data_IF_221571244952
#
_entry.id   IF_221571244952
#
_cell.length_a   1.000
_cell.length_b   1.000
_cell.length_c   1.000
_cell.angle_alpha   90.00
_cell.angle_beta   90.00
_cell.angle_gamma   90.00
#
_symmetry.space_group_name_H-M   'P 1'
#
loop_
_entity.id
_entity.type
_entity.pdbx_description
1 polymer ?
#
# COMPACT_ATOMS: atom_id res chain seq x y z
N UNK A 1 8.55 -15.79 7.30
CA UNK A 1 8.51 -13.91 7.67
C UNK A 1 9.22 -13.68 9.26
N UNK A 2 9.80 -14.91 9.58
CA UNK A 2 11.00 -13.78 10.73
C UNK A 2 12.13 -13.05 10.59
N UNK A 3 12.45 -13.05 9.24
CA UNK A 3 13.74 -12.24 8.55
C UNK A 3 13.27 -11.28 7.71
N UNK A 4 11.72 -11.23 7.27
CA UNK A 4 11.67 -10.31 6.48
C UNK A 4 11.37 -8.87 7.01
N UNK A 5 12.28 -7.83 6.31
CA UNK A 5 12.62 -7.02 7.04
C UNK A 5 11.57 -5.81 7.44
N UNK A 6 11.48 -4.60 8.19
CA UNK A 6 10.89 -3.99 9.09
C UNK A 6 9.55 -3.45 8.89
N UNK A 7 9.21 -3.88 7.05
CA UNK A 7 7.27 -3.62 6.68
C UNK A 7 6.75 -4.70 6.79
N UNK A 8 6.86 -6.27 6.87
CA UNK A 8 5.84 -7.06 7.29
C UNK A 8 5.72 -7.16 8.90
N UNK A 9 6.60 -6.75 10.09
CA UNK A 9 6.64 -7.02 11.02
C UNK A 9 5.38 -6.49 11.83
N UNK A 10 5.31 -5.10 11.34
CA UNK A 10 4.28 -4.43 12.44
C UNK A 10 3.10 -4.47 11.60
N UNK A 11 2.81 -5.88 10.70
CA UNK A 11 1.47 -6.40 10.42
C UNK A 11 1.28 -8.06 11.17
N UNK A 12 2.37 -8.54 11.76
CA UNK A 12 2.04 -9.42 12.01
C UNK A 12 2.06 -9.96 13.88
N UNK A 13 1.58 -10.24 14.48
CA UNK A 13 1.21 -10.27 16.24
C UNK A 13 1.73 -11.61 16.27
N UNK A 14 2.38 -12.22 17.79
CA UNK A 14 2.67 -13.24 18.25
C UNK A 14 1.63 -14.67 18.01
N UNK A 15 0.54 -13.94 18.02
CA UNK A 15 -0.70 -15.19 17.66
C UNK A 15 -0.45 -15.64 16.44
N UNK A 16 0.07 -14.45 15.17
CA UNK A 16 -0.31 -15.16 14.24
C UNK A 16 0.88 -16.11 13.50
N UNK A 17 2.07 -16.49 14.19
CA UNK A 17 3.41 -16.51 13.93
C UNK A 17 2.95 -18.46 13.69
N UNK A 18 2.34 -19.00 14.75
CA UNK A 18 2.01 -20.48 14.60
C UNK A 18 0.86 -20.80 13.19
N UNK A 19 0.43 -19.88 12.86
CA UNK A 19 -0.30 -20.00 11.62
C UNK A 19 0.43 -19.67 10.63
N UNK A 20 1.25 -18.59 10.56
CA UNK A 20 2.43 -18.70 9.31
C UNK A 20 3.32 -19.76 9.37
N UNK A 21 3.64 -20.24 10.33
CA UNK A 21 4.42 -21.47 10.41
C UNK A 21 3.85 -22.79 9.07
N UNK A 22 2.45 -22.59 8.65
CA UNK A 22 1.87 -24.14 7.73
C UNK A 22 1.82 -22.56 6.41
N UNK A 23 2.38 -21.13 6.25
CA UNK A 23 2.33 -21.15 4.53
C UNK A 23 3.78 -21.90 4.47
N UNK A 24 3.23 -21.84 3.24
CA UNK A 24 4.35 -22.98 2.28
C UNK A 24 4.81 -22.27 0.93
N UNK A 25 3.83 -21.14 0.46
CA UNK A 25 4.15 -20.12 -0.85
C UNK A 25 3.31 -18.96 -0.94
N UNK A 26 4.02 -17.86 -1.34
CA UNK A 26 3.16 -17.13 -2.18
C UNK A 26 3.60 -16.74 -3.05
N UNK A 27 2.65 -16.96 -3.96
CA UNK A 27 2.16 -16.69 -5.41
C UNK A 27 1.55 -15.84 -5.67
N UNK A 28 2.37 -14.61 -6.96
CA UNK A 28 1.86 -13.29 -7.27
C UNK A 28 1.47 -13.66 -8.95
N UNK A 29 0.04 -13.65 -8.95
CA UNK A 29 -0.54 -13.59 -10.16
C UNK A 29 -0.55 -12.40 -10.68
N UNK A 30 -0.23 -11.88 -11.55
CA UNK A 30 -0.03 -10.68 -12.94
C UNK A 30 -0.86 -10.67 -13.94
N UNK A 31 -2.14 -9.77 -13.69
CA UNK A 31 -2.89 -9.14 -15.06
C UNK A 31 -2.51 -7.91 -15.23
N UNK A 32 -3.10 -7.44 -16.55
CA UNK A 32 -3.06 -6.24 -17.06
C UNK A 32 -3.19 -5.18 -16.05
N UNK A 33 -4.66 -5.24 -15.48
CA UNK A 33 -5.46 -4.18 -15.06
C UNK A 33 -5.24 -4.58 -13.63
N UNK A 34 -4.72 -5.41 -12.98
CA UNK A 34 -5.44 -6.25 -11.48
C UNK A 34 -3.58 -7.21 -10.91
N UNK A 35 -3.90 -7.36 -10.04
CA UNK A 35 -2.92 -8.60 -9.55
C UNK A 35 -3.73 -9.90 -8.46
N UNK A 36 -3.24 -10.56 -7.97
CA UNK A 36 -3.29 -11.17 -6.81
C UNK A 36 -2.15 -11.90 -6.12
N UNK A 37 -2.37 -12.07 -4.83
CA UNK A 37 -1.95 -12.87 -4.24
C UNK A 37 -2.46 -14.35 -3.14
N UNK A 38 -1.76 -14.96 -3.91
CA UNK A 38 -2.34 -16.52 -3.35
C UNK A 38 -1.36 -16.93 -2.22
N UNK A 39 -1.95 -16.67 -0.92
CA UNK A 39 -1.27 -17.82 0.31
C UNK A 39 -1.42 -18.87 0.47
N UNK A 40 -0.42 -19.75 0.07
CA UNK A 40 -0.52 -21.41 0.10
C UNK A 40 -0.54 -21.70 1.44
N UNK A 41 -1.25 -22.35 2.16
CA UNK A 41 -1.23 -23.29 3.43
C UNK A 41 -1.49 -24.71 3.20
N UNK A 42 -0.32 -24.97 4.07
CA UNK A 42 -0.52 -26.72 4.65
C UNK A 42 -1.74 -26.70 5.37
N UNK A 43 -2.08 -28.35 5.33
CA UNK A 43 -3.32 -28.56 6.54
C UNK A 43 -2.91 -28.19 7.88
N UNK A 44 -3.92 -27.52 8.39
CA UNK A 44 -3.37 -27.10 9.49
C UNK A 44 -4.31 -26.29 10.44
N UNK A 45 -4.70 -26.25 12.21
CA UNK A 45 -5.73 -26.63 12.77
C UNK A 45 -6.41 -25.48 13.23
N UNK A 46 -6.14 -24.62 12.18
CA UNK A 46 -6.73 -23.06 12.29
C UNK A 46 -8.06 -22.63 11.43
N UNK A 47 -7.70 -23.01 10.19
CA UNK A 47 -8.88 -23.21 9.19
C UNK A 47 -8.89 -24.36 8.26
N UNK A 48 -9.87 -24.14 7.11
CA UNK A 48 -10.08 -25.09 6.53
C UNK A 48 -9.72 -24.93 4.71
N UNK A 49 -9.00 -23.63 4.44
CA UNK A 49 -8.63 -22.92 3.44
C UNK A 49 -7.14 -23.19 3.22
N UNK A 50 -7.33 -24.00 2.09
CA UNK A 50 -6.07 -24.63 1.27
C UNK A 50 -5.12 -23.49 0.87
N UNK A 51 -5.84 -22.17 0.86
CA UNK A 51 -5.22 -21.34 -0.24
C UNK A 51 -6.04 -19.96 0.15
N UNK A 52 -5.57 -18.31 0.84
CA UNK A 52 -5.84 -17.41 0.89
C UNK A 52 -5.69 -16.34 -0.15
N UNK A 53 -6.96 -15.38 -0.41
CA UNK A 53 -6.38 -14.79 -1.62
C UNK A 53 -6.54 -13.54 -1.50
N UNK A 54 -5.92 -12.81 -1.60
CA UNK A 54 -6.09 -11.22 -1.85
C UNK A 54 -6.21 -10.73 -3.86
N UNK A 55 -7.07 -9.93 -3.63
CA UNK A 55 -6.92 -9.05 -5.12
C UNK A 55 -7.07 -7.52 -4.87
N UNK A 56 -6.25 -7.01 -6.11
CA UNK A 56 -5.78 -5.99 -5.99
C UNK A 56 -6.32 -5.37 -7.92
N UNK A 57 -7.08 -4.57 -7.62
CA UNK A 57 -7.16 -3.60 -9.34
C UNK A 57 -6.71 -2.33 -9.68
N UNK A 58 -6.35 -2.19 -10.60
CA UNK A 58 -4.96 -1.38 -11.12
C UNK A 58 -5.49 -0.34 -12.03
N UNK A 59 -5.44 1.03 -12.10
CA UNK A 59 -5.69 2.19 -13.18
C UNK A 59 -4.45 2.25 -13.96
N UNK A 60 -4.76 1.87 -15.19
CA UNK A 60 -3.35 1.77 -15.69
C UNK A 60 -2.98 3.47 -16.89
N UNK A 61 -3.82 4.17 -16.48
CA UNK A 61 -4.10 5.39 -17.20
C UNK A 61 -4.68 6.18 -16.79
N UNK A 62 -4.63 7.67 -17.21
CA UNK A 62 -5.32 8.82 -16.55
C UNK A 62 -6.34 9.07 -16.54
N UNK A 63 -6.96 9.19 -15.61
CA UNK A 63 -8.45 9.50 -14.71
C UNK A 63 -9.42 10.58 -15.89
N UNK A 64 -10.28 10.46 -16.87
CA UNK A 64 -10.72 11.48 -17.63
C UNK A 64 -11.17 12.95 -16.54
N UNK A 65 -11.17 12.66 -14.88
CA UNK A 65 -11.34 14.16 -14.81
C UNK A 65 -10.40 14.62 -14.27
N UNK A 66 -8.99 13.71 -13.73
CA UNK A 66 -8.16 14.24 -13.85
C UNK A 66 -6.79 13.66 -14.17
N UNK A 67 -6.54 13.96 -15.64
CA UNK A 67 -5.73 13.39 -16.60
C UNK A 67 -4.19 13.82 -16.45
N UNK A 68 -3.87 14.73 -15.40
CA UNK A 68 -2.29 14.89 -15.16
C UNK A 68 -1.76 14.88 -13.97
N UNK A 69 -2.93 14.01 -13.16
CA UNK A 69 -2.10 13.57 -11.86
C UNK A 69 -1.52 12.43 -11.61
N UNK A 70 -1.74 11.24 -13.05
CA UNK A 70 -1.31 9.90 -13.37
C UNK A 70 0.11 9.58 -13.31
N UNK A 71 0.52 9.35 -12.04
CA UNK A 71 2.14 8.86 -11.41
C UNK A 71 2.39 7.21 -12.07
N UNK A 72 1.25 6.83 -13.31
CA UNK A 72 1.54 5.12 -12.99
C UNK A 72 0.74 4.30 -12.72
N UNK A 73 1.03 3.21 -12.62
CA UNK A 73 -0.05 2.45 -11.79
C UNK A 73 -0.61 2.25 -10.66
N UNK A 74 -2.15 2.81 -10.18
CA UNK A 74 -2.23 2.83 -8.80
C UNK A 74 -3.20 1.71 -8.37
N UNK A 75 -3.02 0.81 -7.25
CA UNK A 75 -4.33 0.45 -6.66
C UNK A 75 -5.51 0.98 -6.76
N UNK A 76 -6.38 0.91 -7.39
CA UNK A 76 -7.45 1.59 -6.89
C UNK A 76 -8.88 0.51 -6.43
N UNK A 77 -8.87 -0.51 -6.15
CA UNK A 77 -9.43 -1.13 -5.27
C UNK A 77 -8.98 -2.50 -4.75
N UNK A 78 -9.49 -2.97 -3.78
CA UNK A 78 -9.06 -4.58 -3.22
C UNK A 78 -10.00 -5.38 -3.00
N UNK A 79 -10.01 -6.66 -2.49
CA UNK A 79 -11.19 -7.52 -2.29
C UNK A 79 -10.31 -8.45 -1.82
N UNK A 80 -10.14 -8.74 -0.18
CA UNK A 80 -9.97 -10.22 0.31
C UNK A 80 -10.81 -11.65 0.05
N UNK A 81 -10.43 -12.37 0.99
CA UNK A 81 -11.38 -13.41 1.05
C UNK A 81 -11.64 -14.25 2.46
N UNK A 82 -12.43 -14.82 2.93
CA UNK A 82 -13.52 -14.87 3.55
C UNK A 82 -12.28 -16.08 4.15
N UNK A 83 -12.28 -15.76 5.48
CA UNK A 83 -11.36 -17.60 6.23
C UNK A 83 -12.45 -17.98 7.11
N UNK A 84 -12.84 -19.36 6.48
CA UNK A 84 -13.07 -20.35 7.21
C UNK A 84 -12.43 -21.02 8.34
N UNK A 85 -12.02 -20.09 9.31
CA UNK A 85 -11.81 -20.58 10.79
C UNK A 85 -12.72 -21.63 10.96
N UNK A 86 -11.71 -22.82 11.56
CA UNK A 86 -12.28 -23.72 12.17
C UNK A 86 -13.28 -24.07 13.33
N UNK A 87 -12.84 -22.97 14.14
CA UNK A 87 -12.93 -22.43 15.74
C UNK A 87 -13.06 -21.17 16.07
N UNK A 88 -14.28 -20.73 16.56
CA UNK A 88 -14.26 -19.48 17.23
C UNK A 88 -12.57 -18.99 17.80
N UNK A 89 -12.36 -19.80 18.51
CA UNK A 89 -10.88 -19.83 19.94
C UNK A 89 -9.68 -20.21 18.88
N UNK A 90 -9.98 -20.36 17.34
CA UNK A 90 -8.84 -20.25 16.48
C UNK A 90 -8.81 -18.82 15.70
N UNK A 91 -9.70 -18.24 16.05
CA UNK A 91 -9.62 -17.22 15.46
C UNK A 91 -9.09 -15.59 15.50
N UNK A 92 -7.84 -16.02 15.37
CA UNK A 92 -6.94 -15.04 15.92
C UNK A 92 -7.60 -13.39 15.24
N UNK A 93 -8.17 -12.84 14.38
CA UNK A 93 -8.58 -11.90 14.33
C UNK A 93 -9.80 -11.07 15.46
N UNK A 94 -9.96 -12.26 16.17
CA UNK A 94 -11.07 -11.50 17.09
C UNK A 94 -10.59 -12.21 18.71
N UNK A 95 -10.91 -11.54 19.73
CA UNK A 95 -11.22 -11.93 21.34
C UNK A 95 -12.20 -11.77 21.90
N UNK A 96 -12.02 -12.93 22.58
CA UNK A 96 -13.15 -13.39 23.12
C UNK A 96 -13.20 -12.15 24.53
N UNK A 97 -13.86 -11.55 24.80
CA UNK A 97 -14.58 -11.05 26.66
C UNK A 97 -15.04 -11.22 27.84
N UNK A 98 -15.21 -12.18 28.51
CA UNK A 98 -16.04 -12.70 29.49
C UNK A 98 -16.20 -11.92 30.42
N UNK A 99 -17.35 -11.19 31.30
CA UNK A 99 -17.85 -10.02 31.97
C UNK A 99 -19.38 -10.99 32.94
N UNK A 100 -19.04 -11.34 33.80
CA UNK A 100 -19.85 -11.02 34.81
C UNK A 100 -20.77 -10.60 35.24
N UNK A 101 -22.36 -10.03 34.94
CA UNK A 101 -23.12 -9.29 35.33
C UNK A 101 -23.71 -10.21 36.61
N UNK A 102 -23.99 -9.55 37.61
CA UNK A 102 -24.82 -9.98 38.40
C UNK A 102 -26.07 -8.94 39.05
N UNK A 103 -27.43 -9.68 38.84
CA UNK A 103 -28.46 -8.78 39.14
C UNK A 103 -28.47 -8.14 40.27
N UNK A 104 -28.73 -7.10 40.25
CA UNK A 104 -29.28 -6.30 41.63
C UNK A 104 -30.16 -7.35 42.87
N UNK A 105 -31.13 -7.27 41.59
CA UNK A 105 -32.68 -7.79 42.41
C UNK A 105 -32.32 -9.59 42.66
N UNK A 106 -32.36 -10.27 41.97
CA UNK A 106 -32.59 -11.70 42.08
C UNK A 106 -31.39 -12.22 42.58
N UNK A 107 -30.08 -11.58 42.64
CA UNK A 107 -29.05 -11.87 42.95
C UNK A 107 -28.25 -13.18 41.85
N UNK A 108 -28.95 -13.27 40.89
CA UNK A 108 -28.28 -14.44 39.86
C UNK A 108 -27.11 -13.70 39.23
N UNK A 109 -26.32 -14.43 38.50
CA UNK A 109 -25.11 -14.16 37.69
C UNK A 109 -25.19 -14.52 36.32
N UNK A 110 -25.02 -13.96 35.71
CA UNK A 110 -24.97 -14.26 34.08
C UNK A 110 -23.91 -14.05 33.44
N UNK A 111 -23.00 -14.56 32.77
CA UNK A 111 -21.43 -14.05 31.97
C UNK A 111 -22.06 -13.85 30.45
N UNK A 112 -21.67 -12.66 30.51
CA UNK A 112 -21.87 -11.82 29.19
C UNK A 112 -20.71 -11.78 28.48
N UNK A 113 -20.76 -12.80 27.25
CA UNK A 113 -19.72 -12.69 26.65
C UNK A 113 -19.87 -11.64 24.90
N UNK A 114 -18.80 -10.81 24.97
CA UNK A 114 -18.90 -10.10 23.69
C UNK A 114 -17.18 -10.70 23.38
N UNK A 115 -17.39 -9.97 21.64
CA UNK A 115 -15.95 -10.31 20.75
C UNK A 115 -15.65 -9.12 20.07
N UNK A 116 -14.32 -8.56 20.17
CA UNK A 116 -13.71 -7.43 19.95
C UNK A 116 -12.76 -7.81 18.86
N UNK A 117 -12.89 -7.56 17.49
CA UNK A 117 -11.94 -7.43 17.13
C UNK A 117 -10.39 -7.13 16.99
N UNK A 118 -9.34 -7.74 16.94
CA UNK A 118 -8.02 -7.39 17.31
C UNK A 118 -6.96 -7.59 16.38
N UNK A 119 -6.43 -6.69 16.47
CA UNK A 119 -5.18 -6.65 15.37
C UNK A 119 -4.25 -8.36 14.89
N UNK A 120 -4.12 -8.43 13.88
CA UNK A 120 -3.95 -9.49 13.14
C UNK A 120 -3.60 -9.44 11.59
N UNK A 121 -2.57 -10.14 11.24
CA UNK A 121 -2.18 -10.25 9.83
C UNK A 121 -3.07 -10.40 8.96
N UNK A 122 -4.14 -11.32 9.40
CA UNK A 122 -5.16 -12.66 8.64
C UNK A 122 -6.50 -11.38 8.43
N UNK A 123 -6.43 -10.08 9.33
CA UNK A 123 -7.03 -9.03 9.01
C UNK A 123 -7.16 -7.97 7.44
N UNK A 124 -6.25 -8.52 6.89
CA UNK A 124 -5.59 -8.54 5.24
C UNK A 124 -6.20 -9.05 4.30
N UNK A 125 -7.06 -10.24 4.68
CA UNK A 125 -7.70 -10.91 4.10
C UNK A 125 -9.86 -10.38 4.09
N UNK A 126 -9.99 -9.88 5.24
CA UNK A 126 -11.27 -9.55 5.93
C UNK A 126 -12.39 -8.95 5.03
N UNK A 127 -12.37 -8.09 4.13
CA UNK A 127 -12.99 -7.79 3.32
C UNK A 127 -13.67 -8.84 2.17
N UNK A 128 -14.36 -9.05 1.83
CA UNK A 128 -15.07 -10.32 0.86
C UNK A 128 -15.30 -9.52 -0.18
N UNK A 129 -16.13 -8.36 -0.20
CA UNK A 129 -16.67 -7.32 -1.35
C UNK A 129 -15.16 -6.69 -2.08
N UNK A 130 -15.37 -6.14 -2.61
CA UNK A 130 -14.42 -4.67 -3.88
C UNK A 130 -14.87 -3.88 -2.94
N UNK A 131 -13.34 -3.12 -1.92
CA UNK A 131 -13.70 -1.74 -1.40
C UNK A 131 -12.93 -0.81 -2.82
N UNK A 132 -13.88 0.35 -3.12
CA UNK A 132 -12.58 1.20 -3.98
C UNK A 132 -12.22 1.87 -3.28
N UNK A 133 -11.25 2.34 -3.82
CA UNK A 133 -10.79 4.16 -3.33
C UNK A 133 -11.58 4.98 -3.55
N UNK A 134 -12.31 5.60 -2.78
CA UNK A 134 -12.98 7.04 -2.12
C UNK A 134 -12.96 7.99 -1.23
N UNK A 135 -12.81 9.21 -1.70
CA UNK A 135 -13.07 9.99 -0.41
C UNK A 135 -14.00 10.13 0.67
N UNK A 136 -14.80 9.73 0.48
CA UNK A 136 -15.86 9.42 1.34
C UNK A 136 -16.26 7.98 2.56
N UNK A 137 -14.87 7.18 1.94
CA UNK A 137 -14.52 6.06 3.25
C UNK A 137 -14.94 6.89 4.36
N UNK A 138 -15.08 5.72 5.65
CA UNK A 138 -15.00 5.67 6.55
C UNK A 138 -13.38 6.08 7.44
N UNK A 139 -12.91 6.69 8.00
CA UNK A 139 -11.44 6.81 8.51
C UNK A 139 -10.91 5.06 8.79
N UNK A 140 -11.32 4.58 9.66
CA UNK A 140 -10.63 3.26 10.06
C UNK A 140 -10.56 2.44 8.39
N UNK A 141 -11.72 2.07 7.71
CA UNK A 141 -11.68 1.71 6.35
C UNK A 141 -10.33 2.85 5.48
N UNK A 142 -10.52 3.79 5.12
CA UNK A 142 -9.82 4.25 4.64
C UNK A 142 -7.77 3.98 5.59
N UNK A 143 -7.53 3.77 6.48
CA UNK A 143 -6.35 3.23 7.61
C UNK A 143 -6.50 2.12 6.79
N UNK A 144 -7.29 0.75 6.69
CA UNK A 144 -6.98 -0.11 6.39
C UNK A 144 -6.81 -0.48 4.93
N UNK A 145 -7.38 0.31 4.10
CA UNK A 145 -7.37 0.07 2.93
C UNK A 145 -5.77 0.32 2.22
N UNK A 146 -5.26 1.52 3.09
CA UNK A 146 -3.90 2.23 2.98
C UNK A 146 -2.97 1.11 3.47
N UNK A 147 -3.10 0.48 4.47
CA UNK A 147 -2.23 -0.83 5.17
C UNK A 147 -2.22 -1.56 4.03
N UNK A 148 -3.49 -2.38 3.35
CA UNK A 148 -3.15 -3.19 2.37
C UNK A 148 -2.96 -2.92 0.99
N UNK A 149 -2.63 -1.74 0.86
CA UNK A 149 -1.95 -1.07 -0.68
C UNK A 149 -0.49 -1.42 -0.25
N UNK A 150 0.02 -0.87 0.61
CA UNK A 150 1.42 -1.22 1.37
C UNK A 150 1.70 -2.42 1.28
N UNK A 151 1.19 -3.55 2.07
CA UNK A 151 1.64 -4.67 2.18
C UNK A 151 1.38 -5.39 0.61
N UNK A 152 0.49 -4.72 0.57
CA UNK A 152 0.74 -5.63 -0.82
C UNK A 152 0.89 -5.37 -1.82
N UNK A 153 1.48 -4.26 -2.44
CA UNK A 153 2.68 -3.55 -2.80
C UNK A 153 4.37 -4.14 -2.34
N UNK A 154 4.56 -4.75 -0.89
CA UNK A 154 5.42 -4.37 -0.56
C UNK A 154 5.45 -6.57 -1.06
N UNK A 155 4.52 -7.41 -1.06
CA UNK A 155 4.65 -8.62 -1.45
C UNK A 155 4.94 -8.87 -3.07
N UNK A 156 4.33 -7.91 -4.23
CA UNK A 156 3.94 -8.32 -4.95
C UNK A 156 5.75 -7.05 -5.49
N UNK A 157 6.27 -6.52 -5.18
CA UNK A 157 7.36 -5.97 -5.24
C UNK A 157 8.79 -6.32 -5.18
N UNK A 158 8.46 -6.61 -3.64
CA UNK A 158 9.86 -6.58 -3.04
C UNK A 158 9.99 -7.84 -2.31
N UNK A 159 8.78 -8.56 -1.56
CA UNK A 159 9.16 -9.62 -1.10
C UNK A 159 9.32 -11.33 -1.97
N UNK A 160 7.93 -11.42 -2.62
CA UNK A 160 7.71 -12.57 -3.39
C UNK A 160 9.42 -12.44 -4.60
N UNK A 161 9.57 -11.37 -5.16
CA UNK A 161 10.68 -11.49 -6.48
C UNK A 161 12.05 -12.08 -5.56
N UNK A 162 12.20 -11.65 -4.37
CA UNK A 162 13.72 -11.87 -3.37
C UNK A 162 13.49 -12.71 -2.36
N UNK A 163 12.50 -13.55 -2.25
CA UNK A 163 12.24 -14.28 -1.22
C UNK A 163 13.13 -15.02 -0.17
N UNK A 164 14.30 -15.66 -1.18
CA UNK A 164 15.55 -16.42 -0.80
C UNK A 164 16.10 -15.48 0.22
N UNK A 165 16.76 -14.09 -0.26
CA UNK A 165 17.56 -13.24 0.45
C UNK A 165 16.67 -12.34 1.73
N UNK A 166 14.88 -12.62 1.79
CA UNK A 166 14.49 -12.26 3.05
C UNK A 166 15.10 -12.82 3.96
N UNK A 167 14.76 -14.04 3.61
CA UNK A 167 14.81 -15.60 4.17
C UNK A 167 16.27 -15.99 4.65
N UNK A 168 17.50 -15.78 3.75
CA UNK A 168 18.50 -15.69 4.62
C UNK A 168 19.17 -14.66 5.42
N UNK A 169 18.22 -13.47 5.38
CA UNK A 169 18.75 -12.53 5.99
C UNK A 169 19.66 -11.50 5.39
N UNK A 170 20.36 -12.08 4.09
CA UNK A 170 21.30 -11.07 3.13
C UNK A 170 20.93 -9.71 2.42
N UNK A 171 19.57 -9.53 2.57
CA UNK A 171 19.01 -7.94 1.98
C UNK A 171 19.71 -7.04 3.07
N UNK A 172 19.56 -7.63 4.62
CA UNK A 172 19.56 -6.15 5.54
C UNK A 172 21.08 -5.13 5.21
N UNK A 173 21.80 -6.60 4.37
CA UNK A 173 23.25 -5.75 4.37
C UNK A 173 23.21 -4.94 2.67
N UNK A 174 22.08 -5.07 2.08
CA UNK A 174 22.10 -3.92 0.95
C UNK A 174 21.43 -2.98 1.33
N UNK A 175 19.98 -2.84 1.89
CA UNK A 175 19.43 -2.01 2.13
C UNK A 175 19.92 -0.45 2.64
N UNK A 176 20.77 -1.11 3.88
CA UNK A 176 21.96 -0.06 4.24
C UNK A 176 22.89 0.52 3.51
N UNK A 177 23.09 -0.09 2.43
CA UNK A 177 23.73 1.17 0.98
C UNK A 177 23.00 2.23 0.30
N UNK A 178 21.75 2.12 0.38
CA UNK A 178 20.63 3.36 -0.47
C UNK A 178 20.83 4.61 0.56
N UNK A 179 20.66 4.33 1.81
CA UNK A 179 20.87 5.45 2.78
C UNK A 179 21.95 6.42 2.67
N UNK A 180 23.37 5.89 1.84
CA UNK A 180 24.74 6.59 2.10
C UNK A 180 25.09 7.31 0.75
N UNK A 181 23.91 7.15 -0.56
CA UNK A 181 24.53 7.40 -1.62
C UNK A 181 23.64 8.82 -1.80
N UNK A 182 23.29 9.72 -1.03
CA UNK A 182 23.10 11.49 -1.06
C UNK A 182 23.81 12.23 0.18
N UNK A 183 25.57 12.01 -0.10
CA UNK A 183 25.93 12.80 0.98
C UNK A 183 27.21 12.79 -0.45
N UNK A 184 27.32 13.81 -1.50
CA UNK A 184 28.16 14.36 -1.87
C UNK A 184 28.00 15.15 -3.29
N UNK A 185 27.19 15.86 -3.34
CA UNK A 185 26.55 17.33 -3.86
C UNK A 185 28.15 18.25 -3.67
N UNK A 186 29.37 18.41 -3.08
CA UNK A 186 30.17 19.56 -3.15
C UNK A 186 30.38 20.45 -3.97
N UNK A 187 29.92 21.69 -3.33
CA UNK A 187 29.97 22.88 -3.99
C UNK A 187 30.78 22.81 -5.12
N UNK A 188 30.55 22.76 -6.74
CA UNK A 188 31.28 23.61 -7.61
C UNK A 188 31.12 25.09 -7.73
N UNK A 189 32.39 25.49 -6.86
CA UNK A 189 32.40 26.81 -6.58
C UNK A 189 33.02 27.48 -8.42
N UNK A 190 32.01 28.19 -8.43
CA UNK A 190 31.70 29.06 -9.96
C UNK A 190 32.21 30.00 -9.96
N UNK A 191 33.75 30.36 -9.68
CA UNK A 191 34.55 31.14 -9.96
C UNK A 191 34.48 31.98 -11.37
N UNK A 192 33.55 32.67 -11.55
CA UNK A 192 33.06 33.13 -13.17
C UNK A 192 33.64 34.74 -12.84
N UNK A 193 35.19 34.89 -12.66
CA UNK A 193 35.92 36.60 -13.16
C UNK A 193 36.62 35.93 -14.48
N UNK A 194 35.71 36.68 -15.42
CA UNK A 194 36.16 37.39 -16.86
C UNK A 194 35.05 38.18 -17.21
N UNK A 195 36.08 39.52 -17.19
CA UNK A 195 35.88 40.87 -18.73
C UNK A 195 34.20 41.34 -18.87
N UNK A 196 34.51 42.08 -18.34
CA UNK A 196 33.58 43.56 -18.60
C UNK A 196 34.16 44.66 -19.77
N UNK A 197 33.56 44.26 -20.74
CA UNK A 197 33.40 44.79 -21.77
C UNK A 197 33.06 46.25 -22.43
N UNK A 198 33.54 47.18 -22.17
CA UNK A 198 32.85 48.33 -22.31
C UNK A 198 32.16 48.87 -23.79
N UNK A 199 32.21 48.22 -24.91
CA UNK A 199 31.91 48.50 -26.40
C UNK A 199 31.34 47.70 -27.50
N UNK A 200 30.52 47.42 -26.61
CA UNK A 200 28.95 46.38 -27.28
C UNK A 200 28.28 47.28 -27.45
N UNK A 201 28.36 47.89 -29.11
CA UNK A 201 26.79 48.47 -29.38
C UNK A 201 25.88 47.59 -30.32
N UNK A 202 24.51 47.57 -29.52
CA UNK A 202 23.83 46.50 -30.81
C UNK A 202 23.35 47.20 -31.57
N UNK A 203 23.60 46.56 -32.96
CA UNK A 203 22.54 47.45 -34.01
C UNK A 203 21.31 46.97 -33.83
N UNK A 204 20.41 48.62 -34.52
CA UNK A 204 19.09 48.01 -34.09
C UNK A 204 18.50 47.97 -36.16
N UNK A 205 18.22 46.26 -35.65
CA UNK A 205 17.56 45.60 -37.01
C UNK A 205 16.67 44.87 -36.68
N UNK A 206 15.92 45.03 -35.34
CA UNK A 206 14.54 43.40 -35.07
C UNK A 206 13.06 44.13 -34.49
N UNK A 207 13.25 45.69 -34.24
CA UNK A 207 12.42 46.76 -33.59
C UNK A 207 11.38 46.95 -34.68
N UNK A 208 10.05 46.51 -35.47
CA UNK A 208 8.93 46.68 -36.40
C UNK A 208 8.48 45.90 -37.04
N UNK A 209 7.74 44.78 -35.97
CA UNK A 209 6.69 44.53 -37.15
C UNK A 209 5.38 43.70 -35.95
N UNK A 210 4.73 44.53 -34.85
CA UNK A 210 3.40 44.89 -34.83
C UNK A 210 2.67 46.05 -35.05
N UNK A 211 1.18 46.07 -35.94
CA UNK A 211 0.25 46.56 -35.52
C UNK A 211 -0.69 46.43 -36.99
N UNK A 212 -1.54 46.02 -36.73
CA UNK A 212 -3.05 46.44 -37.41
C UNK A 212 -3.17 46.13 -39.13
N UNK A 213 -4.02 45.43 -39.30
CA UNK A 213 -5.17 45.48 -40.39
C UNK A 213 -6.57 45.13 -39.73
N UNK A 214 -7.32 45.57 -39.02
CA UNK A 214 -8.96 45.34 -39.17
C UNK A 214 -9.12 45.71 -40.47
N UNK A 215 -9.98 45.07 -41.19
CA UNK A 215 -10.80 45.45 -42.30
C UNK A 215 -12.37 44.50 -42.16
N UNK A 216 -13.51 45.36 -42.33
CA UNK A 216 -14.83 45.43 -41.59
C UNK A 216 -15.60 44.11 -42.29
N UNK A 217 -16.47 43.69 -40.81
CA UNK A 217 -17.77 43.15 -41.38
C UNK A 217 -18.92 44.06 -41.19
N UNK A 218 -19.57 43.71 -42.39
CA UNK A 218 -20.93 44.43 -42.61
C UNK A 218 -22.06 44.93 -41.49
N UNK A 219 -22.22 45.92 -41.73
CA UNK A 219 -24.28 45.79 -41.26
C UNK A 219 -24.98 47.11 -41.58
N UNK A 220 -26.36 47.28 -42.66
CA UNK A 220 -26.80 48.05 -42.56
C UNK A 220 -26.81 49.27 -41.49
#
# INVERSE_FOLDING_TARGET
MKNVAEGINEFVTEEDEPILEHLTDVVVEDNIDAFKLHFHFSPNEYFSNTILTKEFKLKLGPSEDDPFNFDGPEIIAMKGMKIDWKSEDKNVTQRRMTRNQKNKKTGTTRTITKTIQTDSFFNFFSHVEWIEDREDMEEQLAETFHADITLGSFFRERLVPRAVLYFTGELGQFDEFDEDMDEEMDDVDDDADSDDDPDFKPSKKALRKATAKQEECKQQ
#
